data_IF_635114443063
#
_entry.id   IF_635114443063
#
_cell.length_a   1.000
_cell.length_b   1.000
_cell.length_c   1.000
_cell.angle_alpha   90.00
_cell.angle_beta   90.00
_cell.angle_gamma   90.00
#
_symmetry.space_group_name_H-M   'P 1'
#
loop_
_entity.id
_entity.type
_entity.pdbx_description
1 polymer ?
#
# COMPACT_ATOMS: atom_id res chain seq x y z
N UNK A 1 1.47 -7.48 2.04
CA UNK A 1 1.86 -6.16 1.23
C UNK A 1 3.63 -5.87 1.60
N UNK A 2 4.35 -5.00 0.58
CA UNK A 2 5.30 -4.90 1.18
C UNK A 2 5.79 -3.47 0.24
N UNK A 3 6.27 -2.58 0.84
CA UNK A 3 6.38 -1.25 0.58
C UNK A 3 8.06 -1.07 0.47
N UNK A 4 8.38 -0.76 -0.41
CA UNK A 4 9.40 -0.23 -0.84
C UNK A 4 10.31 0.49 -0.46
N UNK A 5 11.79 0.53 0.23
CA UNK A 5 12.61 1.35 1.35
C UNK A 5 12.36 2.84 0.29
N UNK A 6 11.86 3.14 -0.98
CA UNK A 6 12.12 4.02 -0.93
C UNK A 6 10.58 5.23 -1.11
N UNK A 7 9.56 4.07 -1.30
CA UNK A 7 8.11 4.52 -0.30
C UNK A 7 8.56 4.36 1.26
N UNK A 8 8.65 3.80 1.65
CA UNK A 8 8.99 4.17 3.07
C UNK A 8 9.88 5.21 3.65
N UNK A 9 10.71 5.69 2.85
CA UNK A 9 11.36 6.65 3.65
C UNK A 9 10.98 8.04 2.55
N UNK A 10 9.89 8.06 1.79
CA UNK A 10 8.96 9.22 1.18
C UNK A 10 8.28 9.16 2.44
N UNK A 11 7.27 8.45 2.60
CA UNK A 11 6.40 8.51 3.71
C UNK A 11 6.82 8.85 5.02
N UNK A 12 7.75 8.69 5.17
CA UNK A 12 8.61 8.88 6.11
C UNK A 12 8.11 8.18 7.96
N UNK A 13 8.39 6.98 7.09
CA UNK A 13 7.71 5.74 8.07
C UNK A 13 8.92 4.84 9.21
N UNK A 14 8.24 5.64 10.37
CA UNK A 14 8.94 4.60 11.33
C UNK A 14 9.23 3.62 12.23
N UNK A 15 9.52 2.99 13.59
CA UNK A 15 9.12 1.84 14.10
C UNK A 15 7.73 1.84 14.89
N UNK A 16 7.06 3.39 15.05
CA UNK A 16 6.16 3.05 15.99
C UNK A 16 4.79 3.87 14.73
N UNK A 17 5.03 3.55 13.57
CA UNK A 17 4.04 4.34 12.29
C UNK A 17 3.11 3.31 12.21
N UNK A 18 1.95 3.36 11.59
CA UNK A 18 0.66 2.47 11.03
C UNK A 18 0.04 2.81 9.82
N UNK A 19 -0.50 1.95 9.35
CA UNK A 19 -0.55 2.24 7.94
C UNK A 19 -2.11 1.78 7.53
N UNK A 20 -2.85 2.78 7.00
CA UNK A 20 -4.48 3.12 7.07
C UNK A 20 -4.52 3.14 5.39
N UNK A 21 -5.44 2.49 5.15
CA UNK A 21 -6.28 2.31 3.52
C UNK A 21 -7.24 2.96 3.32
N UNK A 22 -7.57 4.60 2.87
CA UNK A 22 -8.59 4.97 1.91
C UNK A 22 -9.12 4.81 1.17
N UNK A 23 -10.10 4.57 0.84
CA UNK A 23 -10.63 4.22 -0.64
C UNK A 23 -11.69 5.92 -1.18
N UNK A 24 -12.16 5.98 -2.22
CA UNK A 24 -12.94 6.81 -2.39
C UNK A 24 -14.20 6.47 -2.53
N UNK A 25 -15.11 7.00 -1.68
CA UNK A 25 -16.65 6.83 -2.05
C UNK A 25 -17.37 6.88 -3.32
N UNK A 26 -16.60 7.84 -3.72
CA UNK A 26 -16.96 8.06 -5.62
C UNK A 26 -16.80 7.50 -6.12
N UNK A 27 -15.15 7.31 -5.91
CA UNK A 27 -14.39 6.28 -6.89
C UNK A 27 -13.53 5.16 -6.42
N UNK A 28 -14.41 4.01 -6.05
CA UNK A 28 -14.13 2.72 -5.48
C UNK A 28 -12.78 2.09 -6.52
N UNK A 29 -12.14 2.44 -7.48
CA UNK A 29 -10.84 2.50 -7.61
C UNK A 29 -10.34 2.95 -7.59
N UNK A 30 -10.23 3.96 -6.61
CA UNK A 30 -9.11 4.73 -6.20
C UNK A 30 -9.24 4.27 -4.09
N UNK A 31 -7.90 3.91 -4.56
CA UNK A 31 -7.26 3.28 -2.88
C UNK A 31 -5.90 4.14 -2.54
N UNK A 32 -5.87 4.66 -1.33
CA UNK A 32 -5.02 5.60 -1.01
C UNK A 32 -4.38 4.82 0.28
N UNK A 33 -3.13 4.93 0.53
CA UNK A 33 -1.85 4.74 1.65
C UNK A 33 -2.13 5.82 2.48
N UNK A 34 -1.62 5.65 3.60
CA UNK A 34 -2.15 6.89 5.20
C UNK A 34 -1.49 6.22 5.92
N UNK A 35 0.10 7.04 6.49
CA UNK A 35 1.32 6.79 7.75
C UNK A 35 0.18 7.52 8.67
N UNK A 36 -0.25 6.71 9.94
CA UNK A 36 -0.86 7.40 11.12
C UNK A 36 -0.27 6.58 12.11
N UNK A 37 -0.52 7.15 12.95
CA UNK A 37 -0.15 6.50 14.57
C UNK A 37 -1.35 6.01 15.10
N UNK A 38 -2.26 6.45 14.63
CA UNK A 38 -3.67 5.74 15.69
C UNK A 38 -3.25 4.01 15.69
N UNK A 39 -4.01 3.69 16.49
CA UNK A 39 -4.18 2.23 17.25
C UNK A 39 -5.08 1.63 16.27
N UNK A 40 -5.95 2.12 15.36
CA UNK A 40 -6.92 1.71 14.40
C UNK A 40 -6.03 1.31 12.94
N UNK A 41 -5.31 2.08 12.62
CA UNK A 41 -3.88 1.88 11.57
C UNK A 41 -3.59 0.13 11.55
N UNK A 42 -3.28 -0.34 10.71
CA UNK A 42 -2.39 -1.76 10.56
C UNK A 42 -0.91 -1.27 11.02
N UNK A 43 -0.46 -2.53 12.17
CA UNK A 43 0.75 -2.26 12.75
C UNK A 43 1.93 -2.70 11.15
N UNK A 44 2.82 -2.00 11.58
CA UNK A 44 4.10 -2.34 9.78
C UNK A 44 5.08 -3.32 10.61
N UNK A 45 5.46 -4.32 10.05
CA UNK A 45 6.64 -4.99 10.33
C UNK A 45 7.71 -4.85 9.85
N UNK A 46 9.01 -4.42 10.40
CA UNK A 46 10.05 -4.07 9.94
C UNK A 46 10.97 -5.17 9.85
N UNK A 47 11.75 -5.19 8.75
CA UNK A 47 13.16 -6.59 8.44
C UNK A 47 14.27 -6.04 7.70
N UNK A 48 14.99 -6.35 7.60
CA UNK A 48 16.37 -5.78 6.95
C UNK A 48 15.84 -5.82 5.27
N UNK A 49 15.12 -6.55 4.89
CA UNK A 49 14.43 -6.40 3.47
C UNK A 49 13.29 -5.83 3.11
N UNK A 50 12.95 -4.46 4.39
CA UNK A 50 12.03 -3.28 4.00
C UNK A 50 10.87 -3.39 5.26
N UNK A 51 9.91 -2.76 4.78
CA UNK A 51 8.68 -2.50 5.76
C UNK A 51 7.38 -3.17 5.29
N UNK A 52 6.43 -4.20 5.61
CA UNK A 52 5.55 -4.90 5.69
C UNK A 52 4.45 -5.04 6.67
N UNK A 53 3.22 -4.83 5.38
CA UNK A 53 1.86 -4.91 5.91
C UNK A 53 1.29 -6.10 5.85
N UNK A 54 1.22 -7.09 7.34
CA UNK A 54 0.01 -8.28 6.87
C UNK A 54 -1.29 -8.27 7.35
N UNK A 55 -2.14 -7.76 6.35
CA UNK A 55 -3.65 -7.81 5.97
C UNK A 55 -3.96 -8.65 4.77
N UNK A 56 -4.43 -9.57 4.85
CA UNK A 56 -4.61 -10.70 4.14
C UNK A 56 -6.26 -9.97 3.16
N UNK A 57 -7.12 -9.07 4.29
CA UNK A 57 -8.34 -9.30 3.56
C UNK A 57 -7.98 -7.80 2.18
N UNK A 58 -7.14 -6.74 2.71
CA UNK A 58 -6.86 -5.30 2.05
C UNK A 58 -6.27 -5.91 1.05
N UNK A 59 -5.15 -6.75 1.22
CA UNK A 59 -4.27 -7.01 -0.20
C UNK A 59 -5.13 -7.94 -1.20
N UNK A 60 -6.35 -8.38 -0.77
CA UNK A 60 -6.93 -9.17 -1.59
C UNK A 60 -8.08 -8.51 -2.05
N UNK A 61 -8.41 -7.27 -1.56
CA UNK A 61 -9.34 -6.37 -2.25
C UNK A 61 -8.73 -5.60 -3.39
N UNK A 62 -7.29 -4.72 -3.08
CA UNK A 62 -6.33 -4.16 -4.34
C UNK A 62 -6.61 -4.95 -5.55
N UNK A 63 -6.04 -6.63 -5.43
CA UNK A 63 -5.97 -7.02 -6.25
C UNK A 63 -7.30 -7.84 -6.88
N UNK A 64 -8.04 -7.82 -6.30
CA UNK A 64 -9.41 -8.63 -6.94
C UNK A 64 -10.05 -7.15 -7.66
N UNK A 65 -9.78 -5.73 -6.92
CA UNK A 65 -10.02 -4.62 -7.90
C UNK A 65 -8.97 -4.54 -8.90
N UNK A 66 -7.47 -4.92 -9.31
CA UNK A 66 -7.01 -4.62 -10.16
C UNK A 66 -7.12 -6.11 -11.11
N UNK A 67 -8.23 -7.25 -10.80
CA UNK A 67 -8.28 -8.12 -11.55
C UNK A 67 -7.02 -9.25 -11.85
N UNK A 68 -6.27 -8.76 -10.74
CA UNK A 68 -4.86 -10.22 -10.41
C UNK A 68 -5.21 -11.37 -9.77
N UNK A 69 -4.62 -12.12 -10.32
CA UNK A 69 -4.96 -13.08 -9.57
C UNK A 69 -3.71 -13.96 -8.40
N UNK A 70 -3.09 -13.95 -8.61
CA UNK A 70 -1.70 -13.85 -7.86
C UNK A 70 -0.83 -12.73 -6.72
N UNK A 71 -0.05 -12.04 -7.49
CA UNK A 71 0.56 -11.34 -6.77
C UNK A 71 1.39 -10.00 -7.86
N UNK A 72 1.56 -8.67 -7.26
CA UNK A 72 2.15 -7.57 -8.44
C UNK A 72 2.47 -6.52 -7.66
N UNK A 73 2.89 -6.05 -8.17
CA UNK A 73 3.54 -5.08 -7.89
C UNK A 73 3.10 -3.52 -8.43
N UNK A 74 2.70 -2.72 -7.60
CA UNK A 74 1.91 -1.20 -7.93
C UNK A 74 2.62 -0.56 -7.82
N UNK A 75 2.12 0.80 -8.81
CA UNK A 75 3.05 2.13 -8.40
C UNK A 75 2.38 3.33 -7.80
N UNK A 76 3.03 4.01 -7.05
CA UNK A 76 2.20 4.89 -5.94
C UNK A 76 2.27 6.30 -6.11
N UNK A 77 1.48 7.11 -6.95
CA UNK A 77 1.31 8.05 -7.11
C UNK A 77 2.37 9.16 -6.12
N UNK A 78 3.37 10.08 -7.35
CA UNK A 78 4.54 10.57 -6.20
C UNK A 78 3.66 11.85 -5.79
N UNK A 79 2.99 12.37 -6.22
CA UNK A 79 2.11 13.72 -5.29
C UNK A 79 1.24 13.07 -4.17
N UNK A 80 1.47 13.08 -3.48
CA UNK A 80 0.05 12.83 -2.42
C UNK A 80 -1.26 13.83 -1.99
N UNK A 81 -2.42 13.66 -2.09
CA UNK A 81 -3.69 14.36 -1.56
C UNK A 81 -3.23 14.67 -0.58
N UNK A 82 -3.43 15.83 0.07
CA UNK A 82 -2.81 16.77 1.21
C UNK A 82 -4.46 16.95 1.64
N UNK A 83 -4.59 16.38 3.03
CA UNK A 83 -6.00 16.43 4.26
C UNK A 83 -5.51 17.11 5.15
N UNK A 84 -6.38 17.22 6.60
CA UNK A 84 -6.16 17.81 7.38
C UNK A 84 -5.29 16.67 8.34
N UNK A 85 -5.63 15.42 7.67
CA UNK A 85 -5.11 14.14 8.52
C UNK A 85 -3.73 13.78 8.27
N UNK A 86 -3.22 14.50 7.15
CA UNK A 86 -1.81 14.49 6.47
C UNK A 86 -1.73 13.94 5.08
N UNK A 87 -0.88 13.38 4.59
CA UNK A 87 -0.95 13.29 3.05
C UNK A 87 -1.77 11.59 2.94
N UNK A 88 -2.19 11.25 1.45
CA UNK A 88 -2.90 10.33 1.52
C UNK A 88 -2.24 10.11 -0.17
N UNK A 89 -1.70 8.53 -0.24
CA UNK A 89 -0.61 8.52 -1.21
C UNK A 89 -1.73 7.70 -2.25
N UNK A 90 -2.15 7.90 -3.53
CA UNK A 90 -2.88 7.21 -4.24
C UNK A 90 -2.08 5.67 -4.79
N UNK A 91 -2.60 4.68 -4.83
CA UNK A 91 -2.26 3.62 -5.48
C UNK A 91 -2.60 3.36 -6.79
N UNK A 92 -1.79 3.45 -7.54
CA UNK A 92 -2.18 2.86 -9.17
C UNK A 92 -2.21 1.63 -9.52
N UNK A 93 -3.97 1.75 -9.44
CA UNK A 93 -4.18 0.09 -9.42
C UNK A 93 -4.71 -0.16 -11.53
N UNK A 94 -4.64 0.25 -12.13
CA UNK A 94 -4.54 0.28 -13.69
C UNK A 94 -3.69 -0.38 -14.53
N UNK A 95 -2.07 -0.09 -13.56
CA UNK A 95 -0.88 -0.68 -14.56
C UNK A 95 -0.34 -1.73 -13.65
N UNK A 96 -0.62 -2.57 -12.86
CA UNK A 96 0.24 -3.60 -12.05
C UNK A 96 1.07 -4.12 -12.65
N UNK A 97 2.61 -4.15 -12.10
CA UNK A 97 3.59 -4.72 -13.18
C UNK A 97 3.72 -6.08 -11.89
N UNK A 98 3.41 -7.24 -12.96
CA UNK A 98 3.45 -9.04 -12.76
C UNK A 98 4.71 -9.25 -13.13
N UNK A 99 4.66 -10.43 -11.54
CA UNK A 99 5.90 -11.29 -11.45
C UNK A 99 6.38 -11.60 -12.97
N UNK A 100 7.46 -11.91 -13.32
CA UNK A 100 7.92 -12.27 -14.67
C UNK A 100 8.27 -13.80 -15.08
N UNK A 101 8.01 -14.73 -13.27
CA UNK A 101 8.39 -15.75 -13.60
C UNK A 101 7.46 -16.22 -12.53
N UNK A 102 6.50 -17.76 -13.21
CA UNK A 102 5.71 -18.59 -11.83
C UNK A 102 6.88 -19.39 -11.20
N UNK A 103 6.43 -19.13 -9.38
CA UNK A 103 7.34 -19.76 -8.61
C UNK A 103 8.04 -20.70 -8.98
N UNK A 104 8.90 -21.74 -8.88
CA UNK A 104 9.12 -23.02 -9.21
C UNK A 104 8.71 -23.58 -8.13
N UNK A 105 7.89 -24.63 -8.36
CA UNK A 105 7.32 -25.83 -7.10
C UNK A 105 8.25 -26.17 -7.21
#
# INVERSE_FOLDING_TARGET
MYLSTKLAKEMNITMNDRLEFGCDENNPKEWFLHKTTDKRGFPLQFNRGGTRLRNKYICKTILDIAKVKESATFLVSKDPVKTELGPFYRIILSCPILPKNKPKL
#
